data_IF_306234093074
#
_entry.id   IF_306234093074
#
_cell.length_a   1.000
_cell.length_b   1.000
_cell.length_c   1.000
_cell.angle_alpha   90.00
_cell.angle_beta   90.00
_cell.angle_gamma   90.00
#
_symmetry.space_group_name_H-M   'P 1'
#
loop_
_entity.id
_entity.type
_entity.pdbx_description
1 polymer ?
#
# COMPACT_ATOMS: atom_id res chain seq x y z
N UNK A 1 7.62 21.00 0.60
CA UNK A 1 8.93 20.67 1.05
C UNK A 1 8.89 21.32 2.38
N UNK A 2 8.52 22.85 2.36
CA UNK A 2 8.42 23.88 3.99
C UNK A 2 7.78 22.95 4.80
N UNK A 3 6.55 22.48 4.83
CA UNK A 3 5.56 22.10 5.29
C UNK A 3 5.88 21.33 6.83
N UNK A 4 7.21 20.18 5.76
CA UNK A 4 7.52 18.79 6.00
C UNK A 4 8.96 19.63 6.85
N UNK A 5 9.77 20.55 6.77
CA UNK A 5 10.67 21.30 7.70
C UNK A 5 9.67 21.69 8.78
N UNK A 6 8.59 22.41 8.58
CA UNK A 6 8.26 22.89 9.61
C UNK A 6 7.46 21.79 10.67
N UNK A 7 7.03 20.87 9.79
CA UNK A 7 6.81 19.62 11.54
C UNK A 7 7.83 19.00 12.15
N UNK A 8 8.88 18.88 11.51
CA UNK A 8 10.36 18.54 12.10
C UNK A 8 10.99 19.33 12.76
N UNK A 9 10.77 20.15 12.53
CA UNK A 9 11.47 21.69 13.34
C UNK A 9 10.42 21.95 14.90
N UNK A 10 8.88 21.71 14.69
CA UNK A 10 8.24 22.24 15.55
C UNK A 10 8.07 20.70 16.66
N UNK A 11 8.46 19.35 16.04
CA UNK A 11 8.18 17.93 16.50
C UNK A 11 9.21 17.85 17.27
N UNK A 12 10.45 18.33 17.31
CA UNK A 12 11.63 17.63 17.12
C UNK A 12 12.67 18.80 17.75
N UNK A 13 12.67 20.08 16.91
CA UNK A 13 13.47 20.85 17.11
C UNK A 13 14.64 20.68 16.47
N UNK A 14 15.80 21.68 16.71
CA UNK A 14 17.40 22.04 15.70
C UNK A 14 18.27 21.18 16.95
N UNK A 15 17.62 20.75 18.25
CA UNK A 15 19.15 20.45 19.26
C UNK A 15 19.25 19.04 18.82
N UNK A 16 18.64 17.95 17.63
CA UNK A 16 19.38 16.94 17.93
C UNK A 16 18.56 16.17 16.14
N UNK A 17 19.55 15.00 15.69
CA UNK A 17 19.11 14.67 14.54
C UNK A 17 17.49 13.53 14.72
N UNK A 18 16.85 13.69 13.75
CA UNK A 18 15.75 13.10 13.48
C UNK A 18 15.90 11.45 13.61
N UNK A 19 15.01 10.68 14.61
CA UNK A 19 15.49 9.23 15.19
C UNK A 19 14.07 8.68 14.45
N UNK A 20 14.53 7.43 14.00
CA UNK A 20 12.76 6.66 13.84
C UNK A 20 11.90 6.39 14.38
N UNK A 21 12.25 6.80 16.30
CA UNK A 21 11.66 6.94 17.11
C UNK A 21 10.34 7.94 16.79
N UNK A 22 11.08 8.86 16.47
CA UNK A 22 10.35 10.07 16.33
C UNK A 22 8.87 10.15 14.84
N UNK A 23 9.25 8.90 13.84
CA UNK A 23 8.20 8.76 12.98
C UNK A 23 7.21 8.65 12.93
N UNK A 24 6.08 8.13 14.34
CA UNK A 24 5.00 8.11 14.53
C UNK A 24 4.54 9.64 14.85
N UNK A 25 5.02 10.71 15.39
CA UNK A 25 4.61 12.00 15.07
C UNK A 25 5.06 12.68 14.03
N UNK A 26 5.70 12.59 13.10
CA UNK A 26 6.02 13.11 11.72
C UNK A 26 4.88 12.75 10.96
N UNK A 27 3.56 13.51 11.05
CA UNK A 27 2.59 12.87 10.44
C UNK A 27 2.40 13.28 8.97
N UNK A 28 2.60 14.29 8.53
CA UNK A 28 3.22 14.86 7.32
C UNK A 28 4.24 14.60 6.47
N UNK A 29 5.48 14.27 7.10
CA UNK A 29 6.27 13.08 6.91
C UNK A 29 6.03 11.96 6.19
N UNK A 30 5.06 11.23 7.22
CA UNK A 30 4.81 9.94 6.72
C UNK A 30 3.74 9.96 5.30
N UNK A 31 3.01 11.04 5.53
CA UNK A 31 2.41 11.31 4.17
C UNK A 31 2.88 12.02 2.77
N UNK A 32 4.32 12.57 2.93
CA UNK A 32 4.84 12.58 1.88
C UNK A 32 5.83 11.29 1.52
N UNK A 33 6.06 10.40 2.40
CA UNK A 33 6.61 8.81 2.48
C UNK A 33 5.34 8.50 1.61
N UNK A 34 4.49 7.72 1.70
CA UNK A 34 3.26 7.74 1.20
C UNK A 34 3.13 8.13 -0.22
N UNK A 35 2.75 8.95 -0.67
CA UNK A 35 2.85 9.81 -1.49
C UNK A 35 3.73 9.64 -2.85
N UNK A 36 4.88 9.61 -1.93
CA UNK A 36 6.29 9.10 -3.09
C UNK A 36 6.72 7.81 -3.17
N UNK A 37 6.06 6.86 -2.63
CA UNK A 37 5.55 5.40 -3.06
C UNK A 37 4.34 5.01 -3.75
N UNK A 38 3.50 5.69 -3.95
CA UNK A 38 2.07 5.99 -4.50
C UNK A 38 3.04 6.78 -6.41
N UNK A 39 3.35 7.50 -6.37
CA UNK A 39 3.79 8.07 -7.12
C UNK A 39 5.27 7.21 -8.06
N UNK A 40 6.24 7.11 -7.05
CA UNK A 40 7.61 5.96 -7.49
C UNK A 40 7.61 5.13 -6.72
N UNK A 41 6.77 3.72 -6.93
CA UNK A 41 7.35 2.62 -6.25
C UNK A 41 8.58 1.96 -6.69
N UNK A 42 9.26 1.45 -5.48
CA UNK A 42 10.49 0.82 -5.30
C UNK A 42 10.05 -0.01 -6.55
N UNK A 43 9.41 -1.02 -6.46
CA UNK A 43 9.12 -1.86 -7.63
C UNK A 43 7.81 -1.85 -8.90
N UNK A 44 8.08 -1.73 -9.75
CA UNK A 44 6.95 -1.54 -10.95
C UNK A 44 5.91 -2.81 -10.50
N UNK A 45 5.69 -4.16 -10.11
CA UNK A 45 4.65 -5.30 -9.98
C UNK A 45 4.90 -5.38 -8.61
N UNK A 46 3.78 -5.92 -7.98
CA UNK A 46 4.41 -6.81 -6.67
C UNK A 46 4.86 -8.03 -6.96
N UNK A 47 5.15 -8.90 -5.64
CA UNK A 47 5.47 -10.45 -6.01
C UNK A 47 4.55 -10.95 -6.94
N UNK A 48 5.21 -11.86 -7.89
CA UNK A 48 4.54 -12.93 -8.78
C UNK A 48 3.03 -13.49 -7.89
N UNK A 49 2.03 -13.72 -8.42
CA UNK A 49 1.24 -14.53 -7.33
C UNK A 49 0.47 -15.47 -8.65
N UNK A 50 0.56 -17.11 -7.95
CA UNK A 50 -0.26 -17.97 -9.17
C UNK A 50 -1.60 -18.54 -8.37
N UNK A 51 -2.58 -18.52 -9.85
CA UNK A 51 -3.85 -18.72 -9.32
C UNK A 51 -3.95 -20.47 -8.83
N UNK A 52 -4.54 -20.74 -7.72
CA UNK A 52 -4.60 -22.06 -6.80
C UNK A 52 -5.80 -22.65 -7.84
N UNK A 53 -7.04 -22.23 -8.15
CA UNK A 53 -7.94 -22.72 -8.12
C UNK A 53 -8.35 -21.83 -9.96
N UNK A 54 -9.08 -22.17 -10.69
CA UNK A 54 -10.44 -21.69 -11.71
C UNK A 54 -10.49 -20.23 -10.89
N UNK A 55 -10.41 -19.11 -11.49
CA UNK A 55 -10.91 -17.82 -10.64
C UNK A 55 -11.70 -16.94 -11.90
N UNK A 56 -12.84 -16.12 -11.05
CA UNK A 56 -13.23 -14.95 -11.89
C UNK A 56 -12.85 -13.93 -10.63
N UNK A 57 -12.15 -12.88 -11.60
CA UNK A 57 -11.90 -11.56 -10.95
C UNK A 57 -12.40 -10.66 -11.35
N UNK A 58 -13.35 -9.25 -11.51
CA UNK A 58 -14.08 -8.48 -12.15
C UNK A 58 -14.37 -9.06 -13.73
N UNK A 59 -15.13 -10.31 -13.27
CA UNK A 59 -15.97 -10.69 -14.79
C UNK A 59 -14.52 -11.57 -15.67
N UNK A 60 -13.40 -11.32 -15.34
CA UNK A 60 -12.03 -11.79 -16.00
C UNK A 60 -11.99 -13.58 -15.38
N UNK A 61 -12.07 -14.53 -16.12
CA UNK A 61 -12.34 -15.70 -15.84
C UNK A 61 -10.64 -16.09 -15.80
N UNK A 62 -9.78 -16.11 -14.57
CA UNK A 62 -8.46 -16.74 -14.95
C UNK A 62 -8.17 -18.24 -14.65
N UNK A 63 -7.69 -18.98 -15.30
CA UNK A 63 -7.65 -20.57 -14.87
C UNK A 63 -6.70 -20.56 -14.10
N UNK A 64 -6.79 -21.88 -13.60
CA UNK A 64 -5.46 -22.08 -12.49
C UNK A 64 -4.47 -22.56 -13.09
N UNK A 65 -3.06 -22.01 -12.09
CA UNK A 65 -1.53 -21.81 -12.52
C UNK A 65 -1.35 -20.69 -13.03
N UNK A 66 -2.50 -19.78 -13.38
CA UNK A 66 -2.08 -18.16 -14.12
C UNK A 66 -1.16 -17.56 -13.13
N UNK A 67 -0.32 -16.47 -13.86
CA UNK A 67 0.81 -16.10 -13.23
C UNK A 67 0.02 -14.51 -13.24
N UNK A 68 -0.34 -13.78 -11.93
CA UNK A 68 -0.79 -12.70 -11.59
C UNK A 68 0.16 -11.64 -11.61
N UNK A 69 0.25 -10.77 -12.03
CA UNK A 69 0.77 -9.55 -11.65
C UNK A 69 -0.17 -8.36 -11.56
N UNK A 70 0.31 -7.30 -10.84
CA UNK A 70 -0.33 -6.08 -10.42
C UNK A 70 0.47 -4.90 -10.82
N UNK A 71 0.55 -4.26 -11.36
CA UNK A 71 0.94 -2.75 -12.32
C UNK A 71 0.94 -1.81 -11.02
N UNK A 72 1.90 -1.51 -10.23
CA UNK A 72 2.04 -0.50 -9.07
C UNK A 72 1.85 0.80 -9.54
N UNK A 73 2.82 0.94 -10.96
CA UNK A 73 2.64 2.23 -11.35
C UNK A 73 1.48 2.88 -11.98
N UNK A 74 0.61 1.89 -11.91
CA UNK A 74 -0.67 1.74 -12.79
C UNK A 74 -2.06 2.05 -12.27
N UNK A 75 -1.76 1.27 -10.95
CA UNK A 75 -2.46 1.58 -9.47
C UNK A 75 -2.08 3.46 -8.98
N UNK A 76 -1.21 3.41 -8.78
CA UNK A 76 -0.18 4.50 -8.01
C UNK A 76 -1.04 5.85 -9.35
N UNK A 77 -0.98 5.76 -10.32
CA UNK A 77 -0.87 7.03 -11.50
C UNK A 77 -2.35 6.55 -12.05
N UNK A 78 -3.53 6.32 -11.39
CA UNK A 78 -4.64 5.80 -12.17
C UNK A 78 -5.57 7.08 -12.39
N UNK A 79 -5.76 8.22 -13.23
CA UNK A 79 -6.59 9.56 -13.33
C UNK A 79 -8.63 9.44 -12.61
N UNK A 80 -8.74 7.39 -12.79
CA UNK A 80 -9.55 7.16 -12.39
C UNK A 80 -9.83 7.38 -10.66
N UNK A 81 -8.57 7.24 -10.24
CA UNK A 81 -8.53 6.85 -8.80
C UNK A 81 -8.24 8.20 -7.90
N UNK A 82 -7.66 8.86 -8.75
CA UNK A 82 -6.62 9.70 -7.98
C UNK A 82 -6.85 10.93 -8.59
N UNK A 83 -7.70 12.11 -8.21
CA UNK A 83 -7.25 13.20 -8.49
C UNK A 83 -6.27 14.04 -8.45
N UNK A 84 -6.07 14.55 -9.61
CA UNK A 84 -4.64 15.48 -10.03
C UNK A 84 -3.60 13.82 -9.74
N UNK A 85 -3.67 12.61 -10.39
CA UNK A 85 -3.18 11.80 -10.50
C UNK A 85 -1.35 11.52 -10.29
N UNK A 86 -0.97 12.26 -11.45
CA UNK A 86 0.83 12.88 -11.42
C UNK A 86 1.02 14.00 -10.38
N UNK A 87 0.60 14.51 -9.80
CA UNK A 87 1.41 15.68 -8.83
C UNK A 87 0.94 14.89 -7.40
N UNK A 88 2.21 15.61 -6.90
CA UNK A 88 2.75 15.34 -5.84
C UNK A 88 1.75 15.69 -4.80
N UNK A 89 0.73 15.22 -4.03
CA UNK A 89 -0.05 15.93 -3.11
C UNK A 89 -0.03 15.25 -1.77
N UNK A 90 0.86 14.99 -0.77
CA UNK A 90 0.86 14.46 0.48
C UNK A 90 -0.58 14.40 1.16
N UNK A 91 -1.16 15.35 1.17
CA UNK A 91 -2.09 16.08 1.79
C UNK A 91 -3.37 14.86 1.47
N UNK A 92 -3.48 14.10 0.59
CA UNK A 92 -4.61 13.06 -0.09
C UNK A 92 -4.53 11.89 1.64
N UNK A 93 -3.52 11.73 1.94
CA UNK A 93 -3.00 10.93 2.72
C UNK A 93 -3.35 11.00 4.26
N UNK A 94 -3.67 12.32 4.36
CA UNK A 94 -3.88 12.98 6.01
C UNK A 94 -5.61 13.24 5.74
N UNK A 95 -6.22 12.49 6.65
CA UNK A 95 -7.61 12.46 6.79
C UNK A 95 -8.19 14.32 6.85
N UNK A 96 -9.32 14.13 6.25
CA UNK A 96 -10.00 16.11 6.61
C UNK A 96 -10.05 16.24 8.22
N UNK A 97 -10.20 15.33 8.56
CA UNK A 97 -10.64 15.71 10.08
C UNK A 97 -8.99 15.51 11.03
N UNK A 98 -8.31 15.44 10.77
CA UNK A 98 -6.51 15.80 11.18
C UNK A 98 -6.37 14.34 11.82
N UNK A 99 -6.75 13.08 11.67
CA UNK A 99 -6.37 11.53 11.68
C UNK A 99 -4.43 11.63 11.32
N UNK A 100 -4.44 10.57 11.97
CA UNK A 100 -2.92 10.26 11.84
C UNK A 100 -2.72 9.29 10.63
N UNK A 101 -1.82 9.22 10.05
CA UNK A 101 -1.27 8.88 8.59
C UNK A 101 -0.84 7.65 9.10
N UNK A 102 -1.41 6.32 9.23
CA UNK A 102 -0.84 5.09 9.22
C UNK A 102 -0.24 4.78 8.00
N UNK A 103 0.53 4.30 8.44
CA UNK A 103 2.40 3.85 7.62
C UNK A 103 2.44 2.07 7.36
N UNK A 104 0.74 1.78 7.18
CA UNK A 104 0.99 0.20 6.75
C UNK A 104 1.30 0.03 5.29
N UNK A 105 1.94 -0.87 5.07
CA UNK A 105 2.39 -1.45 3.84
C UNK A 105 1.45 -2.31 2.78
N UNK A 106 0.57 -3.16 4.11
CA UNK A 106 -0.86 -3.11 3.63
C UNK A 106 -1.78 -2.34 2.36
N UNK A 107 -1.59 -0.62 3.34
CA UNK A 107 -2.70 -0.11 1.74
C UNK A 107 -1.92 0.45 0.73
N UNK A 108 -0.62 0.69 0.43
CA UNK A 108 -0.03 1.01 -0.98
C UNK A 108 0.44 -0.11 -1.52
N UNK A 109 0.52 -1.05 -1.38
CA UNK A 109 0.77 -2.26 -2.17
C UNK A 109 -0.13 -2.60 -3.20
N UNK A 110 -1.59 -2.68 -2.67
CA UNK A 110 -2.98 -3.94 -3.36
C UNK A 110 -4.20 -2.69 -2.91
N UNK A 111 -4.33 -2.46 -4.35
CA UNK A 111 -6.09 -2.39 -4.81
C UNK A 111 -6.83 -3.49 -4.40
N UNK A 112 -6.52 -4.30 -3.70
CA UNK A 112 -7.13 -5.18 -3.08
C UNK A 112 -6.89 -5.54 -1.05
N UNK A 113 -8.23 -6.47 -0.57
CA UNK A 113 -7.83 -6.19 0.41
C UNK A 113 -8.15 -7.61 0.11
N UNK A 114 -6.79 -8.52 1.04
CA UNK A 114 -6.63 -9.73 1.19
C UNK A 114 -6.95 -10.45 2.43
N UNK A 115 -7.35 -11.55 2.72
CA UNK A 115 -8.18 -12.18 3.22
C UNK A 115 -7.12 -13.96 3.66
N UNK A 116 -7.22 -14.54 4.35
CA UNK A 116 -6.97 -16.04 4.31
C UNK A 116 -8.69 -16.56 4.17
N UNK A 117 -8.46 -17.38 3.03
CA UNK A 117 -9.56 -18.53 3.08
C UNK A 117 -9.64 -19.17 4.58
N UNK A 118 -11.21 -19.42 4.26
CA UNK A 118 -11.52 -19.82 5.57
C UNK A 118 -11.42 -21.36 5.88
N UNK A 119 -10.57 -22.11 7.04
CA UNK A 119 -9.89 -22.78 7.40
C UNK A 119 -8.83 -23.18 6.72
N UNK A 120 -8.08 -22.34 6.22
CA UNK A 120 -6.54 -22.24 5.59
C UNK A 120 -5.55 -22.02 6.43
N UNK A 121 -4.55 -23.76 6.81
CA UNK A 121 -3.24 -23.04 7.87
C UNK A 121 -2.01 -21.67 7.32
N UNK A 122 -2.78 -20.94 6.77
CA UNK A 122 -2.17 -20.06 5.88
C UNK A 122 -1.38 -18.73 7.46
N UNK A 123 -0.64 -18.06 6.81
CA UNK A 123 -0.30 -16.74 7.60
C UNK A 123 -1.57 -15.48 6.57
N UNK A 124 -1.90 -14.70 7.71
CA UNK A 124 -2.79 -13.49 7.19
C UNK A 124 -1.79 -12.40 6.82
N UNK A 125 -2.33 -11.84 5.57
CA UNK A 125 -1.54 -10.84 5.34
C UNK A 125 -1.88 -9.28 5.54
N UNK A 126 -3.26 -9.33 6.74
CA UNK A 126 -3.90 -8.40 7.08
C UNK A 126 -3.17 -7.88 8.82
N UNK A 127 -1.80 -6.75 8.51
CA UNK A 127 -0.62 -6.32 8.95
C UNK A 127 0.06 -6.96 10.43
N UNK A 128 0.79 -7.43 10.72
CA UNK A 128 2.03 -7.23 11.50
C UNK A 128 2.96 -8.26 10.88
N UNK A 129 3.98 -7.57 10.05
CA UNK A 129 5.18 -8.22 9.49
C UNK A 129 6.00 -7.30 10.48
N UNK A 130 7.00 -8.24 11.63
CA UNK A 130 8.35 -7.54 11.58
C UNK A 130 8.83 -7.72 10.63
N UNK A 131 9.80 -6.76 9.92
CA UNK A 131 11.47 -6.58 8.90
C UNK A 131 11.69 -7.29 8.30
N UNK A 132 11.28 -9.21 8.88
CA UNK A 132 11.81 -10.43 7.95
C UNK A 132 11.25 -11.43 7.74
N UNK A 133 9.71 -10.89 7.28
CA UNK A 133 8.74 -12.00 7.64
C UNK A 133 8.56 -12.53 5.41
N UNK A 134 9.74 -11.53 4.48
CA UNK A 134 10.09 -11.51 3.48
C UNK A 134 10.65 -13.08 2.97
N UNK A 135 11.26 -13.46 3.93
CA UNK A 135 11.82 -15.22 4.20
C UNK A 135 11.48 -16.34 4.39
N UNK A 136 9.96 -16.18 4.88
CA UNK A 136 9.09 -16.91 4.73
C UNK A 136 8.92 -18.59 4.00
N UNK A 137 9.01 -19.84 4.20
CA UNK A 137 9.21 -20.63 3.44
C UNK A 137 7.65 -20.97 3.70
N UNK A 138 6.38 -20.73 3.83
CA UNK A 138 5.14 -21.08 3.56
C UNK A 138 4.21 -20.70 2.55
N UNK A 139 3.55 -21.63 2.09
CA UNK A 139 3.30 -21.05 0.91
C UNK A 139 2.29 -19.94 1.32
N UNK A 140 1.94 -18.90 1.07
CA UNK A 140 0.88 -17.75 1.16
C UNK A 140 -0.12 -17.85 0.52
N UNK A 141 -1.42 -18.14 0.61
CA UNK A 141 -2.73 -17.85 0.73
C UNK A 141 -3.79 -16.62 1.06
N UNK A 142 -3.60 -16.00 -0.27
CA UNK A 142 -4.99 -15.14 0.00
C UNK A 142 -5.59 -15.25 -0.78
N UNK A 143 -7.14 -14.61 -0.28
CA UNK A 143 -8.05 -14.38 -1.49
C UNK A 143 -7.73 -12.49 -1.58
N UNK A 144 -8.12 -12.73 -2.84
CA UNK A 144 -8.23 -11.09 -3.21
C UNK A 144 -9.62 -10.65 -3.61
N UNK A 145 -9.63 -9.33 -2.95
CA UNK A 145 -11.18 -8.69 -2.77
C UNK A 145 -10.87 -7.41 -3.18
N UNK A 146 -11.38 -7.31 -4.04
CA UNK A 146 -11.32 -5.83 -5.19
C UNK A 146 -12.19 -4.81 -3.76
N UNK A 147 -11.36 -3.41 -3.97
CA UNK A 147 -11.47 -2.36 -2.81
C UNK A 147 -12.15 -1.03 -3.77
N UNK A 148 -11.95 -0.90 -4.84
CA UNK A 148 -12.36 0.22 -6.14
C UNK A 148 -13.60 -0.07 -6.49
N UNK A 149 -14.30 1.16 -7.02
CA UNK A 149 -15.79 0.80 -7.36
C UNK A 149 -15.38 0.08 -9.16
N UNK A 150 -16.43 -0.24 -9.45
CA UNK A 150 -16.57 -1.53 -10.45
C UNK A 150 -15.52 -0.81 -11.78
N UNK A 151 -16.35 0.58 -12.00
CA UNK A 151 -15.63 1.61 -13.47
C UNK A 151 -14.08 1.66 -13.29
N UNK A 152 -13.33 1.43 -12.22
CA UNK A 152 -12.20 1.57 -11.73
C UNK A 152 -11.46 0.49 -12.44
N UNK A 153 -11.87 -0.61 -12.47
CA UNK A 153 -10.82 -1.59 -13.31
C UNK A 153 -10.56 -1.17 -14.69
N UNK A 154 -9.81 -1.96 -15.78
CA UNK A 154 -9.82 -2.33 -16.94
C UNK A 154 -10.74 -3.27 -17.25
#
# INVERSE_FOLDING_TARGET
MQRAIEEIDNVIGSNRLVQESDLPQLNYVKACIKESFRLHPLAAFNAPHVSVSDSVVHEYFIPKGSVVLLSRLGLGRNPRVWDDHMKFKPERHISKEGGDVVFTDSELIQGFTWSLPLNSPGNDLTDDYPECALLSTMPFFAKAKPRLPKDMYP
#
